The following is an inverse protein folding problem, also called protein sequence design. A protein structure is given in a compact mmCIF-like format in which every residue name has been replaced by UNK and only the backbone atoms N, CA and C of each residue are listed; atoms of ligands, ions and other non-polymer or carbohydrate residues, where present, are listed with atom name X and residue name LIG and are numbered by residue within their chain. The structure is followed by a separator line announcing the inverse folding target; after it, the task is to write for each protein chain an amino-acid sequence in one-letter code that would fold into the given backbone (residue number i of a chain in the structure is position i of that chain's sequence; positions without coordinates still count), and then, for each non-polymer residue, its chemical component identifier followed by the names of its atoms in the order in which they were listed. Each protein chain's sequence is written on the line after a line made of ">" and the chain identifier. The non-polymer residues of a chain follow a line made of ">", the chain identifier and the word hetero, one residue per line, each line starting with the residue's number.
data_IF_416366582496
#
_entry.id   IF_416366582496
#
_cell.length_a   1.000
_cell.length_b   1.000
_cell.length_c   1.000
_cell.angle_alpha   90.00
_cell.angle_beta   90.00
_cell.angle_gamma   90.00
#
_symmetry.space_group_name_H-M   'P 1'
#
loop_
_entity.id
_entity.type
_entity.pdbx_description
1 polymer ?
#
# COMPACT_ATOMS: atom_id res chain seq x y z
N UNK A 1 -7.85 24.71 38.85
CA UNK A 1 -8.31 24.71 37.03
C UNK A 1 -7.38 25.31 36.36
N UNK A 2 -7.46 24.91 35.39
CA UNK A 2 -6.21 25.35 34.42
C UNK A 2 -6.79 26.65 33.38
N UNK A 3 -5.71 27.69 33.23
CA UNK A 3 -6.17 28.92 32.82
C UNK A 3 -6.95 28.84 31.32
N UNK A 4 -8.13 29.46 31.11
CA UNK A 4 -8.39 29.24 29.77
C UNK A 4 -7.09 29.89 28.77
N UNK A 5 -6.66 30.65 28.81
CA UNK A 5 -5.71 31.63 28.10
C UNK A 5 -4.53 30.43 27.93
N UNK A 6 -4.47 29.69 28.89
CA UNK A 6 -2.86 29.28 28.70
C UNK A 6 -3.47 27.75 28.18
N UNK A 7 -4.78 27.11 28.43
CA UNK A 7 -5.10 25.94 27.47
C UNK A 7 -5.70 26.56 26.01
N UNK A 8 -6.01 27.44 25.65
CA UNK A 8 -5.90 27.58 24.21
C UNK A 8 -4.81 28.11 23.39
N UNK A 9 -3.72 28.50 24.45
CA UNK A 9 -2.35 28.68 23.33
C UNK A 9 -1.50 27.36 23.42
N UNK A 10 -2.07 26.76 23.99
CA UNK A 10 -1.37 25.13 23.96
C UNK A 10 -2.21 24.67 22.95
N UNK A 11 -3.74 24.52 23.32
CA UNK A 11 -4.70 23.71 22.30
C UNK A 11 -4.13 24.42 20.37
N UNK A 12 -3.58 25.72 20.46
CA UNK A 12 -3.52 26.26 19.54
C UNK A 12 -1.92 25.97 18.53
N UNK A 13 -1.21 25.65 19.44
CA UNK A 13 -0.16 25.15 18.83
C UNK A 13 0.12 23.88 18.65
N UNK A 14 -0.62 22.93 19.21
CA UNK A 14 -1.00 21.53 18.98
C UNK A 14 -1.58 21.45 17.21
N UNK A 15 -2.91 21.91 17.57
CA UNK A 15 -3.00 22.33 16.17
C UNK A 15 -2.78 22.69 14.94
N UNK A 16 -2.12 23.30 15.00
CA UNK A 16 -0.75 24.28 14.14
C UNK A 16 0.24 23.39 13.29
N UNK A 17 0.63 22.31 14.62
CA UNK A 17 1.68 21.76 14.39
C UNK A 17 0.96 20.29 13.50
N UNK A 18 -0.12 19.92 13.90
CA UNK A 18 -1.03 19.06 13.52
C UNK A 18 -1.45 19.37 11.95
N UNK A 19 -1.40 20.68 11.71
CA UNK A 19 -2.19 20.93 10.51
C UNK A 19 -0.73 21.46 9.29
N UNK A 20 0.63 21.63 9.94
CA UNK A 20 1.38 21.67 8.96
C UNK A 20 1.79 20.32 8.78
N UNK A 21 2.10 19.02 9.77
CA UNK A 21 2.26 17.90 9.31
C UNK A 21 1.13 17.53 8.30
N UNK A 22 -0.11 17.67 8.74
CA UNK A 22 -1.03 17.25 7.39
C UNK A 22 -0.77 17.96 6.47
N UNK A 23 -0.15 18.67 5.89
CA UNK A 23 -0.02 19.30 4.78
C UNK A 23 1.40 18.79 4.10
N UNK A 24 2.76 18.37 5.20
CA UNK A 24 3.77 17.71 4.39
C UNK A 24 3.09 16.69 4.01
N UNK A 25 2.02 15.83 4.88
CA UNK A 25 1.63 14.41 4.50
C UNK A 25 1.38 14.41 3.12
N UNK A 26 0.34 15.67 2.93
CA UNK A 26 -0.08 15.60 1.33
C UNK A 26 0.81 15.93 0.45
N UNK A 27 1.69 16.71 0.50
CA UNK A 27 2.75 17.01 -0.15
C UNK A 27 3.31 15.74 -0.82
N UNK A 28 3.68 14.69 0.24
CA UNK A 28 4.26 13.54 0.08
C UNK A 28 3.72 12.99 -0.54
N UNK A 29 2.02 12.76 -0.25
CA UNK A 29 1.43 11.98 -0.69
C UNK A 29 1.15 12.12 -2.77
N UNK A 30 1.35 13.74 -2.68
CA UNK A 30 1.00 14.29 -4.41
C UNK A 30 2.91 13.75 -4.89
N UNK A 31 3.77 13.26 -4.39
CA UNK A 31 4.83 13.26 -4.84
C UNK A 31 4.87 11.74 -5.07
N UNK A 32 4.22 10.78 -3.89
CA UNK A 32 4.04 9.51 -4.83
C UNK A 32 3.52 9.41 -5.81
N UNK A 33 2.06 9.85 -5.58
CA UNK A 33 1.32 10.14 -6.82
C UNK A 33 1.84 9.97 -8.11
N UNK A 34 2.75 11.42 -8.18
CA UNK A 34 3.60 11.42 -9.31
C UNK A 34 4.36 10.19 -9.90
N UNK A 35 5.40 9.69 -9.37
CA UNK A 35 6.15 8.86 -9.12
C UNK A 35 5.37 7.38 -9.66
N UNK A 36 4.13 7.33 -9.71
CA UNK A 36 3.46 6.34 -10.14
C UNK A 36 3.02 6.37 -10.94
N UNK A 37 2.16 8.08 -11.73
CA UNK A 37 2.42 8.43 -12.60
C UNK A 37 3.26 8.79 -13.88
N UNK A 38 4.56 8.54 -13.24
CA UNK A 38 6.05 8.50 -13.97
C UNK A 38 5.83 6.88 -14.48
N UNK A 39 6.02 6.10 -14.19
CA UNK A 39 5.81 4.69 -13.87
C UNK A 39 5.20 4.05 -14.99
N UNK A 40 3.81 4.83 -15.24
CA UNK A 40 2.47 4.14 -15.65
C UNK A 40 3.14 4.76 -17.63
N UNK A 41 3.66 5.87 -16.98
CA UNK A 41 4.09 6.52 -18.84
C UNK A 41 4.89 5.83 -19.08
N UNK A 42 6.06 4.96 -18.18
CA UNK A 42 7.00 3.88 -18.61
C UNK A 42 6.63 3.02 -18.68
N UNK A 43 5.45 2.28 -19.06
CA UNK A 43 5.19 0.86 -19.10
C UNK A 43 4.30 0.39 -18.21
N UNK A 44 5.01 0.67 -16.72
CA UNK A 44 4.80 -0.14 -15.84
C UNK A 44 3.50 -0.13 -15.65
N UNK A 45 2.76 -1.27 -14.61
CA UNK A 45 1.84 -1.38 -14.07
C UNK A 45 1.62 -0.97 -12.48
N UNK A 46 0.65 0.18 -12.36
CA UNK A 46 1.03 0.88 -11.14
C UNK A 46 -0.09 0.24 -10.18
N UNK A 47 -0.26 -0.44 -10.19
CA UNK A 47 -0.80 -1.29 -9.35
C UNK A 47 -0.27 -2.85 -8.92
N UNK A 48 0.50 -3.08 -9.80
CA UNK A 48 1.19 -4.01 -9.39
C UNK A 48 2.13 -3.67 -9.06
N UNK A 49 3.10 -2.45 -8.98
CA UNK A 49 4.16 -1.78 -8.34
C UNK A 49 3.59 -1.67 -6.75
N UNK A 50 2.58 -1.56 -6.70
CA UNK A 50 1.90 -0.94 -5.41
C UNK A 50 1.84 -2.14 -4.38
N UNK A 51 1.40 -3.41 -5.07
CA UNK A 51 1.49 -4.83 -4.32
C UNK A 51 3.27 -4.74 -3.86
N UNK A 52 3.95 -4.41 -4.86
CA UNK A 52 5.55 -4.64 -4.93
C UNK A 52 5.77 -4.19 -3.53
N UNK A 53 5.65 -2.61 -3.22
CA UNK A 53 5.76 -1.91 -2.26
C UNK A 53 5.59 -2.61 -1.28
N UNK A 54 3.92 -3.07 -0.82
CA UNK A 54 3.55 -3.57 0.38
C UNK A 54 4.49 -4.70 0.50
N UNK A 55 4.89 -5.53 -0.17
CA UNK A 55 5.69 -6.88 0.27
C UNK A 55 6.65 -6.46 0.81
N UNK A 56 7.51 -5.44 0.16
CA UNK A 56 8.80 -5.21 0.55
C UNK A 56 9.00 -4.43 1.91
N UNK A 57 7.88 -4.17 2.45
CA UNK A 57 7.06 -3.80 3.95
C UNK A 57 7.17 -5.00 4.82
N UNK A 58 6.96 -6.34 4.44
CA UNK A 58 6.95 -7.39 5.48
C UNK A 58 8.21 -8.17 5.10
N UNK A 59 8.39 -8.86 6.77
CA UNK A 59 9.72 -9.08 6.79
C UNK A 59 9.52 -10.72 6.39
N UNK A 60 10.68 -10.93 5.67
CA UNK A 60 10.94 -11.91 4.65
C UNK A 60 10.20 -13.33 5.33
N UNK A 61 10.31 -13.91 6.32
CA UNK A 61 9.57 -14.92 6.85
C UNK A 61 8.27 -14.83 6.90
N UNK A 62 7.37 -13.94 7.78
CA UNK A 62 6.20 -13.26 7.22
C UNK A 62 5.70 -13.34 5.90
N UNK A 63 6.25 -13.12 4.93
CA UNK A 63 5.89 -12.91 3.70
C UNK A 63 6.39 -14.29 2.87
N UNK A 64 7.24 -15.14 3.21
CA UNK A 64 6.92 -16.95 3.33
C UNK A 64 5.94 -17.29 3.43
N UNK A 65 5.93 -17.07 4.95
CA UNK A 65 4.13 -17.42 4.90
C UNK A 65 2.97 -17.50 4.64
N UNK A 66 3.30 -15.73 4.49
CA UNK A 66 1.84 -15.53 3.63
C UNK A 66 1.81 -16.51 2.29
N UNK A 67 2.55 -16.53 1.54
CA UNK A 67 2.73 -16.66 0.31
C UNK A 67 2.58 -18.55 -0.05
N UNK A 68 3.14 -19.11 0.72
CA UNK A 68 3.10 -20.84 1.37
C UNK A 68 1.66 -20.89 1.25
N UNK A 69 0.54 -20.26 2.47
CA UNK A 69 -0.70 -20.16 2.54
C UNK A 69 -1.55 -19.72 1.92
N UNK A 70 -0.94 -18.92 0.84
CA UNK A 70 -2.10 -18.54 -0.35
C UNK A 70 -1.77 -19.24 -1.14
N UNK A 71 -0.85 -19.72 -1.94
CA UNK A 71 -0.94 -20.90 -2.31
C UNK A 71 -1.38 -22.43 -2.84
N UNK A 72 -1.39 -22.64 -0.75
CA UNK A 72 -2.35 -23.80 -0.50
C UNK A 72 -3.57 -23.40 -0.63
N UNK A 73 -4.03 -23.15 -0.79
CA UNK A 73 -5.48 -22.15 -0.83
C UNK A 73 -5.88 -22.15 -2.28
N UNK A 74 -4.77 -21.53 -2.61
CA UNK A 74 -5.49 -21.74 -4.48
C UNK A 74 -5.48 -23.25 -4.95
N UNK A 75 -4.22 -23.39 -4.59
CA UNK A 75 -4.37 -25.23 -5.07
C UNK A 75 -5.69 -26.00 -4.45
N UNK A 76 -5.97 -25.56 -3.40
CA UNK A 76 -7.32 -26.17 -2.73
C UNK A 76 -8.75 -25.67 -3.62
N UNK A 77 -8.35 -24.70 -4.16
CA UNK A 77 -9.81 -24.07 -4.94
C UNK A 77 -9.40 -24.32 -6.46
N UNK A 78 -8.37 -25.25 -6.89
CA UNK A 78 -8.11 -25.16 -8.10
C UNK A 78 -7.57 -23.61 -9.09
N UNK A 79 -7.12 -23.06 -7.98
CA UNK A 79 -6.43 -21.65 -9.00
C UNK A 79 -4.88 -21.92 -8.47
N UNK A 80 -3.85 -22.62 -9.77
CA UNK A 80 -2.41 -22.50 -9.63
C UNK A 80 -2.40 -21.12 -10.47
N UNK A 81 -1.01 -21.13 -10.68
CA UNK A 81 -0.65 -19.94 -11.69
C UNK A 81 0.46 -20.72 -12.84
N UNK A 82 0.13 -21.78 -13.25
CA UNK A 82 1.52 -22.66 -13.83
C UNK A 82 0.79 -22.55 -15.00
N UNK A 83 1.60 -22.69 -16.24
CA UNK A 83 0.92 -22.34 -17.84
C UNK A 83 -0.49 -23.56 -17.99
N UNK A 84 0.03 -24.85 -17.22
CA UNK A 84 -1.35 -25.91 -17.61
C UNK A 84 -2.70 -25.43 -17.12
N UNK A 85 -2.90 -24.37 -15.71
CA UNK A 85 -3.86 -24.20 -15.50
C UNK A 85 -4.39 -22.76 -16.18
N UNK A 86 -3.78 -21.84 -16.50
CA UNK A 86 -3.53 -21.04 -17.58
C UNK A 86 -4.23 -21.40 -18.94
N UNK A 87 -4.03 -22.78 -19.29
CA UNK A 87 -4.24 -22.68 -20.66
C UNK A 87 -5.46 -23.52 -20.35
N UNK A 88 -5.78 -24.14 -19.42
CA UNK A 88 -7.30 -24.89 -19.01
C UNK A 88 -8.42 -23.96 -19.04
N UNK A 89 -8.31 -22.77 -18.52
CA UNK A 89 -8.86 -21.41 -17.88
C UNK A 89 -9.29 -21.12 -19.30
N UNK A 90 -8.37 -20.61 -20.78
CA UNK A 90 -8.28 -20.23 -21.54
C UNK A 90 -9.62 -21.13 -22.14
N UNK A 91 -9.11 -22.38 -22.33
CA UNK A 91 -10.04 -23.36 -22.30
C UNK A 91 -11.36 -23.46 -22.48
N UNK A 92 -11.84 -22.96 -21.36
CA UNK A 92 -13.08 -23.41 -20.65
C UNK A 92 -13.86 -22.17 -20.56
N UNK A 93 -13.16 -20.61 -21.20
CA UNK A 93 -13.67 -19.41 -21.15
C UNK A 93 -14.96 -19.16 -22.39
#
# INVERSE_FOLDING_TARGET
>A
MVNAGVAGDQLRAIVERIERLEEEKQGIADDIKDVYAEAKANGFDAKVLRQIVRLRKQEPNERQEYEAILDLYMQALGMTFNEEDAARRAEAA
#
